data_IF_869041104444
#
_entry.id   IF_869041104444
#
_cell.length_a   1.000
_cell.length_b   1.000
_cell.length_c   1.000
_cell.angle_alpha   90.00
_cell.angle_beta   90.00
_cell.angle_gamma   90.00
#
_symmetry.space_group_name_H-M   'P 1'
#
loop_
_entity.id
_entity.type
_entity.pdbx_description
1 polymer ?
#
# COMPACT_ATOMS: atom_id res chain seq x y z
N UNK A 1 -7.08 14.52 -74.78
CA UNK A 1 -7.77 14.56 -73.16
C UNK A 1 -7.92 15.66 -72.50
N UNK A 2 -9.07 16.33 -72.45
CA UNK A 2 -9.58 17.11 -71.20
C UNK A 2 -9.53 17.05 -70.53
N UNK A 3 -9.52 18.03 -69.21
CA UNK A 3 -9.79 17.88 -68.04
C UNK A 3 -11.23 17.96 -67.74
N UNK A 4 -12.10 17.12 -67.09
CA UNK A 4 -13.25 17.83 -67.11
C UNK A 4 -13.58 18.05 -65.38
N UNK A 5 -13.56 19.43 -65.32
CA UNK A 5 -14.36 20.08 -64.20
C UNK A 5 -15.64 20.09 -63.74
N UNK A 6 -16.03 19.17 -62.99
CA UNK A 6 -17.44 19.18 -62.43
C UNK A 6 -18.13 20.05 -61.36
N UNK A 7 -18.47 21.45 -61.47
CA UNK A 7 -18.97 22.05 -60.39
C UNK A 7 -20.48 21.84 -60.60
N UNK A 8 -20.64 21.57 -59.25
CA UNK A 8 -21.91 21.10 -58.31
C UNK A 8 -22.68 22.14 -57.95
N UNK A 9 -23.95 23.06 -58.39
CA UNK A 9 -24.53 23.97 -57.99
C UNK A 9 -25.39 23.13 -57.10
N UNK A 10 -25.45 22.93 -55.77
CA UNK A 10 -26.46 22.49 -55.01
C UNK A 10 -27.53 23.45 -54.14
N UNK A 11 -28.37 23.81 -54.77
CA UNK A 11 -29.49 24.55 -53.94
C UNK A 11 -30.15 24.40 -52.35
N UNK A 12 -29.45 25.29 -51.60
CA UNK A 12 -29.63 25.20 -50.00
C UNK A 12 -31.15 25.66 -49.90
N UNK A 13 -32.15 24.48 -49.87
CA UNK A 13 -33.71 24.49 -49.40
C UNK A 13 -33.16 24.87 -48.14
N UNK A 14 -33.29 25.57 -47.04
CA UNK A 14 -33.66 25.73 -45.63
C UNK A 14 -35.28 25.62 -45.22
N UNK A 15 -35.05 24.18 -44.90
CA UNK A 15 -36.06 23.55 -44.22
C UNK A 15 -36.20 24.11 -42.68
N UNK A 16 -36.75 24.86 -42.34
CA UNK A 16 -36.67 25.34 -40.81
C UNK A 16 -37.66 24.24 -39.92
N UNK A 17 -37.04 22.79 -39.75
CA UNK A 17 -37.39 22.22 -38.77
C UNK A 17 -37.08 22.32 -37.72
N UNK A 18 -37.56 23.12 -36.64
CA UNK A 18 -37.25 22.27 -35.11
C UNK A 18 -36.63 21.58 -34.86
N UNK A 19 -35.54 20.66 -35.01
CA UNK A 19 -34.87 19.71 -34.07
C UNK A 19 -34.69 20.12 -32.47
N UNK A 20 -35.98 19.71 -31.70
CA UNK A 20 -35.65 19.72 -30.61
C UNK A 20 -34.68 18.68 -30.33
N UNK A 21 -33.84 18.81 -30.14
CA UNK A 21 -32.02 17.95 -29.62
C UNK A 21 -32.79 18.21 -28.44
N UNK A 22 -33.18 17.45 -27.78
CA UNK A 22 -33.26 17.18 -25.79
C UNK A 22 -32.02 16.99 -26.46
N UNK A 23 -31.10 17.74 -25.54
CA UNK A 23 -29.70 17.76 -25.11
C UNK A 23 -30.19 17.40 -23.66
N UNK A 24 -30.53 16.08 -22.93
CA UNK A 24 -30.68 15.55 -21.71
C UNK A 24 -29.06 15.68 -21.35
N UNK A 25 -29.00 17.12 -20.20
CA UNK A 25 -28.16 17.41 -19.76
C UNK A 25 -28.04 16.31 -18.77
N UNK A 26 -27.26 15.25 -19.08
CA UNK A 26 -26.95 14.32 -18.79
C UNK A 26 -25.86 14.29 -17.86
N UNK A 27 -25.52 14.79 -16.68
CA UNK A 27 -24.23 15.16 -16.11
C UNK A 27 -23.45 14.04 -16.16
N UNK A 28 -22.02 14.38 -16.46
CA UNK A 28 -21.23 13.46 -16.48
C UNK A 28 -20.37 12.73 -15.58
N UNK A 29 -21.08 12.83 -14.71
CA UNK A 29 -20.44 12.51 -13.14
C UNK A 29 -21.61 11.08 -12.86
N UNK A 30 -21.70 10.59 -12.15
CA UNK A 30 -22.19 9.92 -11.58
C UNK A 30 -23.21 10.79 -10.55
N UNK A 31 -24.61 10.11 -10.34
CA UNK A 31 -25.71 10.72 -9.17
C UNK A 31 -26.02 9.50 -8.26
N UNK A 32 -25.70 9.51 -7.46
CA UNK A 32 -25.79 8.09 -6.04
C UNK A 32 -27.32 8.35 -5.71
N UNK A 33 -27.99 9.50 -5.62
CA UNK A 33 -28.89 9.85 -5.05
C UNK A 33 -30.42 9.98 -5.78
N UNK A 34 -29.81 9.51 -7.00
CA UNK A 34 -31.32 9.00 -7.93
C UNK A 34 -31.37 7.68 -7.77
N UNK A 35 -32.45 7.13 -8.16
CA UNK A 35 -33.34 5.87 -8.07
C UNK A 35 -33.70 5.54 -9.77
N UNK A 36 -33.18 4.58 -10.40
CA UNK A 36 -31.90 4.28 -9.78
C UNK A 36 -30.96 4.99 -10.58
N UNK A 37 -29.66 5.08 -9.85
CA UNK A 37 -28.32 5.35 -9.51
C UNK A 37 -27.88 5.80 -11.33
N UNK A 38 -27.51 6.88 -11.26
CA UNK A 38 -27.02 7.50 -12.67
C UNK A 38 -24.94 7.04 -13.05
N UNK A 39 -24.55 6.00 -13.47
CA UNK A 39 -23.76 5.71 -13.64
C UNK A 39 -23.11 6.28 -15.19
N UNK A 40 -21.69 6.24 -15.08
CA UNK A 40 -21.47 6.61 -16.72
C UNK A 40 -21.07 5.59 -16.92
N UNK A 41 -20.69 5.55 -18.16
CA UNK A 41 -19.95 4.29 -19.12
C UNK A 41 -18.53 4.04 -18.65
N UNK A 42 -17.99 5.06 -18.12
CA UNK A 42 -16.35 4.77 -17.61
C UNK A 42 -16.25 4.45 -16.23
N UNK A 43 -17.79 4.12 -15.41
CA UNK A 43 -17.69 3.87 -13.92
C UNK A 43 -17.30 2.37 -14.13
N UNK A 44 -16.15 1.45 -13.29
CA UNK A 44 -15.85 0.14 -13.12
C UNK A 44 -17.54 -0.06 -11.63
N UNK A 45 -17.94 -1.54 -12.02
CA UNK A 45 -18.49 -1.88 -11.03
C UNK A 45 -17.71 -2.99 -10.00
N UNK A 46 -17.82 -2.37 -8.73
CA UNK A 46 -16.79 -2.95 -8.14
C UNK A 46 -17.37 -3.54 -6.72
N UNK A 47 -18.47 -4.13 -7.23
CA UNK A 47 -19.44 -4.89 -5.98
C UNK A 47 -18.74 -6.01 -5.27
N UNK A 48 -18.36 -6.78 -6.20
CA UNK A 48 -18.16 -8.06 -5.97
C UNK A 48 -16.37 -7.86 -5.43
N UNK A 49 -15.82 -7.34 -5.50
CA UNK A 49 -13.93 -6.74 -5.50
C UNK A 49 -14.30 -6.47 -3.88
N UNK A 50 -15.17 -5.52 -3.51
CA UNK A 50 -15.12 -4.82 -2.18
C UNK A 50 -15.76 -5.84 -1.14
N UNK A 51 -16.44 -6.96 -1.95
CA UNK A 51 -17.12 -8.48 -0.98
C UNK A 51 -15.71 -9.05 -0.75
N UNK A 52 -15.37 -9.44 -2.00
CA UNK A 52 -13.97 -10.43 -1.74
C UNK A 52 -13.19 -9.70 -0.94
N UNK A 53 -12.88 -8.78 -1.10
CA UNK A 53 -11.72 -7.57 0.15
C UNK A 53 -12.13 -7.83 1.89
N UNK A 54 -13.63 -7.89 1.74
CA UNK A 54 -14.12 -7.41 3.31
C UNK A 54 -14.31 -9.08 3.92
N UNK A 55 -14.15 -10.01 3.01
CA UNK A 55 -13.97 -11.61 3.15
C UNK A 55 -12.34 -11.39 3.61
N UNK A 56 -11.57 -11.47 3.00
CA UNK A 56 -10.26 -11.20 3.50
C UNK A 56 -9.93 -11.15 4.41
N UNK A 57 -10.18 -9.61 4.43
CA UNK A 57 -10.19 -8.65 5.78
C UNK A 57 -10.67 -9.53 7.43
N UNK A 58 -11.93 -10.26 7.12
CA UNK A 58 -12.81 -10.49 8.26
C UNK A 58 -11.87 -11.89 8.86
N UNK A 59 -11.48 -12.70 7.97
CA UNK A 59 -10.02 -13.76 8.42
C UNK A 59 -9.01 -13.41 8.98
N UNK A 60 -8.46 -12.24 8.99
CA UNK A 60 -7.51 -11.58 9.65
C UNK A 60 -7.60 -10.96 11.08
N UNK A 61 -8.83 -10.75 11.25
CA UNK A 61 -9.53 -10.01 12.29
C UNK A 61 -9.52 -8.54 11.90
N UNK A 62 -9.76 -8.12 10.93
CA UNK A 62 -9.39 -6.45 10.29
C UNK A 62 -10.05 -5.73 9.54
N UNK A 63 -10.96 -4.49 10.36
CA UNK A 63 -11.84 -4.23 10.50
C UNK A 63 -11.86 -2.76 9.77
N UNK A 64 -10.70 -2.27 8.94
CA UNK A 64 -10.50 -1.66 7.73
C UNK A 64 -8.78 -1.66 7.38
N UNK A 65 -9.08 -1.31 5.96
CA UNK A 65 -7.45 -1.52 5.08
C UNK A 65 -7.33 -0.38 4.20
N UNK A 66 -6.42 0.26 4.17
CA UNK A 66 -5.59 0.96 3.65
C UNK A 66 -4.85 0.38 2.39
N UNK A 67 -5.35 1.15 1.37
CA UNK A 67 -4.71 1.15 0.16
C UNK A 67 -4.18 2.37 -0.90
N UNK A 68 -2.70 2.67 -0.77
CA UNK A 68 -2.59 3.47 -0.81
C UNK A 68 -2.23 3.53 -2.38
N UNK A 69 -1.88 4.70 -3.64
CA UNK A 69 -2.10 4.68 -4.82
C UNK A 69 -0.38 4.68 -5.09
N UNK A 70 0.67 3.16 -4.66
CA UNK A 70 1.92 3.38 -4.52
C UNK A 70 2.15 2.05 -4.95
N UNK A 71 3.57 1.74 -4.73
CA UNK A 71 4.34 0.86 -5.17
C UNK A 71 5.32 0.26 -3.98
N UNK A 72 6.02 -0.77 -4.20
CA UNK A 72 6.84 -1.30 -2.81
C UNK A 72 8.44 -0.04 -2.91
N UNK A 73 8.45 0.68 -3.82
CA UNK A 73 9.74 1.67 -3.79
C UNK A 73 8.69 3.03 -3.60
N UNK A 74 7.67 3.37 -3.42
CA UNK A 74 7.16 4.34 -3.09
C UNK A 74 7.18 5.40 -4.53
N UNK A 75 7.47 4.94 -5.53
CA UNK A 75 7.23 5.29 -6.73
C UNK A 75 6.58 6.31 -7.07
N UNK A 76 6.34 7.47 -7.44
CA UNK A 76 5.53 8.57 -8.12
C UNK A 76 4.33 7.79 -9.19
N UNK A 77 5.37 7.46 -10.45
CA UNK A 77 4.81 6.44 -11.65
C UNK A 77 4.87 4.97 -10.90
N UNK A 78 4.03 4.35 -10.86
CA UNK A 78 3.42 2.87 -10.75
C UNK A 78 3.07 2.41 -12.45
N UNK A 79 3.46 0.64 -11.86
CA UNK A 79 3.48 -0.26 -13.20
C UNK A 79 1.79 -0.72 -12.90
N UNK A 80 1.32 -0.85 -14.20
CA UNK A 80 -0.10 -1.35 -14.07
C UNK A 80 -0.26 -2.54 -12.92
N UNK A 81 0.71 -3.73 -12.57
CA UNK A 81 0.73 -4.84 -11.87
C UNK A 81 0.41 -4.13 -10.45
N UNK A 82 0.88 -2.87 -9.67
CA UNK A 82 0.87 -2.41 -8.49
C UNK A 82 -0.50 -1.47 -8.46
N UNK A 83 -1.26 -0.81 -9.11
CA UNK A 83 -1.92 0.35 -9.63
C UNK A 83 -3.71 -0.75 -8.40
N UNK A 84 -3.43 -1.23 -7.19
CA UNK A 84 -4.52 -1.56 -6.50
C UNK A 84 -5.53 -0.92 -6.42
N UNK A 85 -5.30 0.37 -6.07
CA UNK A 85 -6.13 1.15 -5.69
C UNK A 85 -7.23 1.27 -7.18
N UNK A 86 -6.66 1.80 -8.14
CA UNK A 86 -7.75 1.85 -9.03
C UNK A 86 -8.02 0.54 -9.45
N UNK A 87 -7.39 -0.64 -9.34
CA UNK A 87 -8.49 -2.02 -9.55
C UNK A 87 -9.28 -2.12 -8.12
N UNK A 88 -9.14 -1.72 -7.33
CA UNK A 88 -9.95 -1.48 -6.35
C UNK A 88 -11.66 -0.68 -6.35
N UNK A 89 -11.05 0.56 -6.88
CA UNK A 89 -11.86 1.79 -6.89
C UNK A 89 -12.54 2.10 -8.11
N UNK A 90 -11.95 1.02 -9.77
CA UNK A 90 -12.33 1.92 -10.70
C UNK A 90 -11.86 3.64 -11.04
N UNK A 91 -10.95 4.22 -10.25
CA UNK A 91 -9.91 5.27 -10.35
C UNK A 91 -8.88 5.00 -10.86
N UNK A 92 -8.99 5.73 -11.94
CA UNK A 92 -7.53 5.99 -12.69
C UNK A 92 -6.57 7.11 -12.12
N UNK A 93 -6.86 8.01 -11.48
CA UNK A 93 -5.64 8.99 -11.41
C UNK A 93 -4.05 8.45 -10.41
N UNK A 94 -3.69 9.32 -10.58
CA UNK A 94 -2.40 8.91 -10.08
C UNK A 94 -2.29 8.80 -8.73
N UNK A 95 -2.40 10.02 -8.09
CA UNK A 95 -3.09 10.68 -6.61
C UNK A 95 -3.78 9.80 -5.82
N UNK A 96 -3.80 9.17 -4.39
CA UNK A 96 -4.93 8.63 -4.21
C UNK A 96 -4.64 7.73 -3.01
N UNK A 97 -5.53 8.00 -2.12
CA UNK A 97 -5.16 6.96 -0.75
C UNK A 97 -6.91 5.85 -0.84
N UNK A 98 -7.13 5.18 -1.02
CA UNK A 98 -8.50 4.13 -0.64
C UNK A 98 -8.53 3.57 0.73
N UNK A 99 -9.51 3.75 1.64
CA UNK A 99 -9.81 2.79 2.96
C UNK A 99 -11.00 2.14 2.46
N UNK A 100 -11.12 0.42 3.07
CA UNK A 100 -12.08 0.18 3.05
C UNK A 100 -12.61 -0.64 4.19
N UNK A 101 -13.43 -0.53 4.91
CA UNK A 101 -14.30 -0.89 6.36
C UNK A 101 -15.03 -2.37 5.62
N UNK A 102 -15.74 -2.85 6.24
CA UNK A 102 -16.91 -4.00 6.41
C UNK A 102 -17.77 -3.43 5.79
N UNK A 103 -18.55 -2.32 6.18
CA UNK A 103 -19.39 -1.36 5.22
C UNK A 103 -19.40 -0.51 4.38
N UNK A 104 -18.10 0.44 4.48
CA UNK A 104 -17.80 1.31 3.82
C UNK A 104 -16.76 1.24 3.00
N UNK A 105 -16.27 2.22 1.83
CA UNK A 105 -15.22 2.31 1.14
C UNK A 105 -15.15 3.63 0.97
N UNK A 106 -14.02 4.27 1.01
CA UNK A 106 -13.52 5.99 0.83
C UNK A 106 -12.48 5.91 0.15
N UNK A 107 -12.27 7.21 -1.19
CA UNK A 107 -11.18 7.22 -2.16
C UNK A 107 -10.60 8.94 -1.57
N UNK A 108 -9.63 9.12 -1.39
CA UNK A 108 -9.31 10.55 -0.65
C UNK A 108 -8.13 10.66 -2.23
N UNK A 109 -8.91 11.93 -2.77
CA UNK A 109 -7.63 12.55 -3.96
C UNK A 109 -7.93 14.09 -4.23
N UNK A 110 -6.43 14.47 -4.33
CA UNK A 110 -6.47 15.94 -4.83
C UNK A 110 -7.52 16.70 -5.57
N UNK A 111 -7.42 17.53 -5.78
CA UNK A 111 -8.08 18.25 -7.02
C UNK A 111 -7.98 18.71 -7.99
N UNK A 112 -7.26 17.80 -8.85
CA UNK A 112 -6.61 17.33 -10.18
C UNK A 112 -7.88 15.97 -10.25
N UNK A 113 -8.01 15.31 -9.76
CA UNK A 113 -9.17 14.22 -9.90
C UNK A 113 -10.42 14.49 -9.61
N UNK A 114 -10.79 15.48 -8.40
CA UNK A 114 -12.15 14.97 -8.74
C UNK A 114 -13.50 14.70 -9.55
N UNK A 115 -13.30 15.04 -10.67
CA UNK A 115 -14.68 15.32 -11.70
C UNK A 115 -13.80 13.66 -12.46
N UNK A 116 -12.72 13.03 -12.46
CA UNK A 116 -12.15 11.59 -12.80
C UNK A 116 -12.78 10.82 -11.68
N UNK A 117 -12.73 10.98 -10.70
CA UNK A 117 -12.96 10.01 -9.27
C UNK A 117 -14.79 9.96 -9.68
N UNK A 118 -15.36 11.19 -9.85
CA UNK A 118 -17.06 11.25 -9.93
C UNK A 118 -17.13 10.53 -11.27
N UNK A 119 -16.41 10.44 -12.89
CA UNK A 119 -16.49 9.84 -13.32
C UNK A 119 -16.26 8.29 -13.72
N UNK A 120 -15.69 7.79 -12.83
CA UNK A 120 -15.04 6.26 -12.69
C UNK A 120 -15.15 5.36 -11.55
N UNK A 121 -15.56 6.10 -10.35
CA UNK A 121 -16.31 5.17 -9.26
C UNK A 121 -17.21 5.42 -9.32
N UNK A 122 -18.16 3.56 -8.80
CA UNK A 122 -19.59 3.29 -8.69
C UNK A 122 -20.04 4.01 -6.91
N UNK A 123 -21.16 3.94 -6.94
CA UNK A 123 -21.92 4.73 -5.76
C UNK A 123 -21.20 3.74 -4.28
N UNK A 124 -20.43 2.89 -4.96
CA UNK A 124 -20.28 1.96 -3.52
C UNK A 124 -19.24 2.55 -2.58
N UNK A 125 -18.45 3.67 -3.49
CA UNK A 125 -17.49 4.33 -3.13
C UNK A 125 -17.71 5.96 -2.60
N UNK A 126 -16.97 6.52 -1.67
CA UNK A 126 -17.33 7.89 -1.47
C UNK A 126 -16.08 8.84 -1.63
N UNK A 127 -16.29 9.95 -2.24
CA UNK A 127 -15.24 10.57 -2.62
C UNK A 127 -14.83 11.44 -1.24
N UNK A 128 -13.62 11.94 -0.74
CA UNK A 128 -12.90 12.92 0.01
C UNK A 128 -12.21 13.55 -0.55
N UNK A 129 -12.13 14.84 -0.18
CA UNK A 129 -11.04 16.11 -1.19
C UNK A 129 -10.19 16.63 0.05
N UNK A 130 -9.72 16.08 1.10
CA UNK A 130 -8.64 16.54 2.02
C UNK A 130 -7.37 15.43 1.95
N UNK A 131 -6.16 15.57 1.46
CA UNK A 131 -5.92 14.55 1.00
C UNK A 131 -4.71 14.13 2.14
N UNK A 132 -5.18 14.68 3.26
CA UNK A 132 -4.22 15.06 4.41
C UNK A 132 -4.31 13.33 5.32
N UNK A 133 -3.11 13.04 5.89
CA UNK A 133 -3.26 11.56 6.75
C UNK A 133 -3.99 11.87 8.01
N UNK A 134 -4.25 12.89 8.24
CA UNK A 134 -5.28 13.47 9.63
C UNK A 134 -6.94 13.45 8.89
N UNK A 135 -6.96 14.16 7.72
CA UNK A 135 -8.48 13.66 7.85
C UNK A 135 -8.52 12.15 7.32
N UNK A 136 -8.02 11.75 7.20
CA UNK A 136 -7.72 9.66 6.74
C UNK A 136 -8.15 9.22 8.14
N UNK A 137 -7.21 9.68 9.28
CA UNK A 137 -7.33 8.80 10.47
C UNK A 137 -8.26 9.64 11.07
N UNK A 138 -8.80 10.87 11.25
CA UNK A 138 -9.89 11.12 11.79
C UNK A 138 -11.32 10.42 11.18
N UNK A 139 -11.48 10.25 9.94
CA UNK A 139 -12.36 9.57 9.26
C UNK A 139 -12.14 7.48 9.87
N UNK A 140 -11.25 7.02 9.86
CA UNK A 140 -11.15 5.78 10.55
C UNK A 140 -11.27 6.31 12.23
N UNK A 141 -10.76 6.77 12.61
CA UNK A 141 -11.71 7.17 14.38
C UNK A 141 -13.21 6.86 14.69
N UNK A 142 -13.82 7.72 13.66
CA UNK A 142 -15.47 7.80 13.48
C UNK A 142 -16.23 6.49 13.53
N UNK A 143 -15.31 5.21 12.30
CA UNK A 143 -15.77 4.45 11.31
C UNK A 143 -15.37 2.94 12.25
N UNK A 144 -14.20 3.05 13.02
CA UNK A 144 -13.68 1.84 13.61
C UNK A 144 -13.68 1.57 15.11
N UNK A 145 -14.27 0.69 16.02
CA UNK A 145 -13.90 0.46 17.05
C UNK A 145 -13.23 0.60 17.67
N UNK A 146 -12.45 1.10 18.45
CA UNK A 146 -11.05 1.10 19.88
C UNK A 146 -10.97 -0.60 19.74
N UNK A 147 -11.63 -1.22 19.84
CA UNK A 147 -11.16 -3.37 19.88
C UNK A 147 -10.64 -3.49 18.17
N UNK A 148 -10.87 -3.27 17.49
CA UNK A 148 -10.64 -3.27 16.30
C UNK A 148 -9.25 -3.32 15.20
N UNK A 149 -8.41 -4.12 14.50
CA UNK A 149 -7.39 -3.67 14.04
C UNK A 149 -7.69 -2.99 12.75
N UNK A 150 -6.34 -1.95 11.77
CA UNK A 150 -6.55 -1.35 10.76
C UNK A 150 -5.47 -1.58 10.24
N UNK A 151 -5.41 -2.58 9.19
CA UNK A 151 -4.52 -3.08 8.44
C UNK A 151 -3.96 -2.62 7.03
N UNK A 152 -2.59 -2.69 6.66
CA UNK A 152 -2.28 -1.48 5.58
C UNK A 152 -0.88 -3.07 5.42
N UNK A 153 -0.56 -2.76 4.03
CA UNK A 153 0.60 -3.45 3.44
C UNK A 153 1.96 -2.68 4.00
N UNK A 154 3.27 -2.48 4.47
CA UNK A 154 4.04 -2.63 4.98
C UNK A 154 4.95 -2.11 3.60
N UNK A 155 4.91 -3.04 3.20
CA UNK A 155 5.43 -2.49 1.85
C UNK A 155 5.32 -1.35 0.60
N UNK A 156 4.10 -0.18 1.41
CA UNK A 156 3.23 0.77 0.42
C UNK A 156 3.05 2.05 1.39
N UNK A 157 3.83 1.42 2.29
CA UNK A 157 3.99 2.98 3.23
C UNK A 157 5.47 2.93 3.59
N UNK A 158 5.97 3.91 3.62
CA UNK A 158 7.07 4.94 4.50
C UNK A 158 7.34 4.70 5.38
N UNK A 159 8.74 5.05 6.32
CA UNK A 159 8.35 4.79 7.81
C UNK A 159 7.71 6.34 8.30
N UNK A 160 7.93 7.66 7.46
CA UNK A 160 7.11 8.96 8.06
C UNK A 160 5.72 8.44 8.10
N UNK A 161 5.05 8.15 6.50
CA UNK A 161 3.60 7.84 6.23
C UNK A 161 3.10 6.86 7.62
N UNK A 162 3.54 5.56 8.28
CA UNK A 162 3.65 5.08 9.36
C UNK A 162 3.77 5.53 10.28
N UNK A 163 4.66 6.29 11.19
CA UNK A 163 4.45 6.99 12.22
C UNK A 163 3.56 8.12 11.93
N UNK A 164 3.16 8.98 10.85
CA UNK A 164 2.04 9.62 10.40
C UNK A 164 0.81 9.26 10.90
N UNK A 165 0.42 8.24 10.49
CA UNK A 165 -0.92 7.22 10.80
C UNK A 165 -0.57 7.28 11.97
N UNK A 166 0.36 6.33 12.69
CA UNK A 166 -0.18 5.62 14.15
C UNK A 166 0.24 7.03 15.25
N UNK A 167 0.97 8.42 14.69
CA UNK A 167 0.45 9.55 15.53
C UNK A 167 -0.57 9.79 15.78
N UNK A 168 -1.09 9.93 14.40
CA UNK A 168 -2.84 10.08 14.95
C UNK A 168 -3.92 9.42 14.91
N UNK A 169 -3.72 7.72 15.30
CA UNK A 169 -4.59 6.97 15.92
C UNK A 169 -4.45 6.91 16.93
N UNK A 170 -3.38 7.03 17.83
CA UNK A 170 -3.00 6.89 19.31
C UNK A 170 -4.18 7.23 20.23
N UNK A 171 -4.31 8.78 20.00
CA UNK A 171 -5.37 9.37 21.29
C UNK A 171 -6.67 8.65 20.72
N UNK A 172 -7.30 7.91 19.86
CA UNK A 172 -8.25 6.71 20.06
C UNK A 172 -8.06 5.63 20.20
N UNK A 173 -7.20 5.01 20.85
CA UNK A 173 -6.53 3.86 20.91
C UNK A 173 -6.21 2.73 19.68
N UNK A 174 -6.58 3.33 18.65
CA UNK A 174 -6.36 2.40 17.06
C UNK A 174 -5.05 1.51 16.96
N UNK A 175 -4.92 0.93 16.21
CA UNK A 175 -3.55 0.16 15.96
C UNK A 175 -3.65 0.33 14.12
N UNK A 176 -2.36 0.45 13.72
CA UNK A 176 -2.00 -0.43 12.25
C UNK A 176 -1.57 -1.59 12.64
N UNK A 177 -2.43 -2.39 11.60
CA UNK A 177 -1.52 -4.05 11.62
C UNK A 177 -0.52 -4.35 10.29
N UNK A 178 0.60 -4.41 10.49
CA UNK A 178 1.18 -5.40 9.34
C UNK A 178 0.57 -6.31 8.53
N UNK A 179 0.73 -6.28 7.39
CA UNK A 179 -0.06 -6.90 6.97
C UNK A 179 0.86 -7.40 5.24
N UNK A 180 1.73 -7.77 5.16
CA UNK A 180 2.88 -7.99 4.23
C UNK A 180 2.33 -8.65 3.00
N UNK A 181 1.25 -9.97 3.52
CA UNK A 181 0.56 -10.09 1.95
C UNK A 181 -0.50 -9.35 1.82
N UNK A 182 -0.66 -8.45 0.68
CA UNK A 182 -1.48 -8.07 0.51
C UNK A 182 -2.79 -8.21 0.19
N UNK A 183 -3.83 -7.75 0.47
CA UNK A 183 -5.16 -8.46 0.56
C UNK A 183 -5.53 -7.79 -0.98
N UNK A 184 -5.54 -6.88 -1.58
CA UNK A 184 -5.91 -6.58 -3.03
C UNK A 184 -5.47 -7.95 -3.96
N UNK A 185 -3.89 -8.16 -3.85
CA UNK A 185 -3.39 -9.18 -4.64
C UNK A 185 -4.26 -10.47 -4.29
N UNK A 186 -5.00 -11.13 -3.25
CA UNK A 186 -5.57 -12.49 -3.28
C UNK A 186 -7.34 -12.24 -3.67
N UNK A 187 -7.93 -10.87 -3.99
CA UNK A 187 -8.44 -10.82 -5.11
C UNK A 187 -8.42 -10.58 -6.63
N UNK A 188 -7.29 -9.75 -6.88
CA UNK A 188 -6.93 -9.27 -8.21
C UNK A 188 -6.52 -10.72 -8.80
N UNK A 189 -7.62 -11.61 -9.52
CA UNK A 189 -7.42 -12.65 -10.69
C UNK A 189 -6.93 -12.53 -11.79
N UNK A 190 -6.59 -11.66 -11.96
CA UNK A 190 -6.10 -11.16 -13.67
C UNK A 190 -4.96 -9.93 -13.50
N UNK A 191 -4.38 -10.15 -12.05
CA UNK A 191 -3.40 -9.07 -12.18
C UNK A 191 -1.98 -9.10 -13.07
N UNK A 192 -1.77 -7.78 -13.69
CA UNK A 192 -0.87 -7.55 -15.06
C UNK A 192 0.33 -8.65 -14.27
N UNK A 193 0.90 -9.36 -15.15
CA UNK A 193 2.56 -10.06 -14.89
C UNK A 193 3.69 -8.60 -15.33
N UNK A 194 4.79 -9.01 -14.55
CA UNK A 194 5.89 -8.29 -14.88
C UNK A 194 6.30 -8.46 -16.29
N UNK A 195 6.93 -7.17 -16.90
CA UNK A 195 7.24 -7.24 -17.92
C UNK A 195 8.40 -8.53 -18.28
N UNK A 196 8.01 -8.96 -19.10
CA UNK A 196 9.31 -10.09 -19.44
C UNK A 196 10.78 -9.72 -19.76
N UNK A 197 11.17 -8.48 -20.19
CA UNK A 197 11.57 -7.77 -20.87
C UNK A 197 13.28 -7.98 -20.21
N UNK A 198 14.04 -8.17 -20.53
CA UNK A 198 15.67 -8.57 -20.10
C UNK A 198 16.03 -6.84 -19.40
N UNK A 199 16.79 -6.97 -18.81
CA UNK A 199 17.30 -5.62 -18.28
C UNK A 199 18.21 -5.07 -19.30
N UNK A 200 18.88 -3.64 -19.39
CA UNK A 200 19.90 -3.33 -20.29
C UNK A 200 20.82 -2.45 -19.75
N UNK A 201 22.42 -2.80 -19.59
CA UNK A 201 22.98 -2.26 -19.46
C UNK A 201 23.65 -0.80 -19.96
N UNK A 202 23.61 -0.19 -19.17
CA UNK A 202 23.95 1.75 -20.04
C UNK A 202 25.68 1.48 -19.72
N UNK A 203 25.79 2.61 -20.90
CA UNK A 203 27.50 3.03 -21.14
C UNK A 203 28.10 3.21 -19.74
N UNK A 204 29.21 3.58 -19.69
CA UNK A 204 29.83 3.42 -18.35
C UNK A 204 30.08 5.05 -18.02
N UNK A 205 29.83 6.24 -18.78
CA UNK A 205 29.46 7.51 -18.74
C UNK A 205 28.25 7.59 -18.29
N UNK A 206 27.21 6.63 -17.47
CA UNK A 206 26.12 6.84 -17.29
C UNK A 206 26.44 7.04 -15.38
N UNK A 207 26.00 7.32 -14.61
CA UNK A 207 26.36 7.38 -13.14
C UNK A 207 25.26 6.51 -12.53
N UNK A 208 25.18 5.35 -12.15
CA UNK A 208 24.22 4.81 -10.76
C UNK A 208 25.06 3.34 -10.69
N UNK A 209 24.59 2.80 -9.42
CA UNK A 209 24.95 1.46 -8.63
C UNK A 209 25.70 0.45 -9.52
N UNK A 210 24.65 0.06 -10.49
CA UNK A 210 24.92 -1.20 -11.34
C UNK A 210 24.88 -0.66 -13.09
N UNK A 211 24.33 0.68 -13.01
CA UNK A 211 24.29 1.11 -14.47
C UNK A 211 23.32 0.07 -15.35
N UNK A 212 22.30 -0.40 -14.90
CA UNK A 212 21.30 -1.54 -15.34
C UNK A 212 19.91 -0.23 -15.68
N UNK A 213 19.10 -0.44 -16.76
CA UNK A 213 17.59 0.05 -16.81
C UNK A 213 17.10 -1.41 -17.02
N UNK A 214 15.35 -1.12 -16.99
CA UNK A 214 14.79 -2.23 -17.59
C UNK A 214 13.27 -1.07 -18.04
N UNK A 215 12.10 -1.51 -17.62
CA UNK A 215 11.04 -1.35 -18.53
C UNK A 215 9.25 -1.81 -17.51
N UNK A 216 9.54 -1.58 -16.42
CA UNK A 216 9.07 -2.55 -15.43
C UNK A 216 7.68 -1.07 -14.96
N UNK A 217 7.82 -0.16 -15.06
CA UNK A 217 7.04 1.01 -15.11
C UNK A 217 6.93 1.69 -16.33
N UNK A 218 5.59 2.04 -16.94
CA UNK A 218 5.82 2.84 -18.18
C UNK A 218 6.45 4.18 -18.35
N UNK A 219 7.08 4.60 -19.13
CA UNK A 219 8.07 5.60 -19.75
C UNK A 219 8.68 5.71 -18.50
N UNK A 220 9.40 5.35 -17.33
CA UNK A 220 10.55 5.01 -16.77
C UNK A 220 11.45 3.98 -16.76
N UNK A 221 12.69 4.04 -17.09
CA UNK A 221 13.42 3.06 -17.49
C UNK A 221 13.78 2.41 -16.34
N UNK A 222 12.98 2.16 -15.06
CA UNK A 222 13.20 1.25 -14.46
C UNK A 222 12.88 0.16 -13.80
N UNK A 223 13.53 -1.06 -12.88
CA UNK A 223 12.99 -2.25 -12.76
C UNK A 223 13.27 -2.44 -11.01
N UNK A 224 12.07 -3.39 -10.56
CA UNK A 224 11.91 -3.70 -9.34
C UNK A 224 13.06 -4.31 -8.89
N UNK A 225 13.38 -3.89 -8.10
CA UNK A 225 15.09 -3.92 -7.38
C UNK A 225 15.27 -3.76 -5.92
N UNK A 226 16.02 -4.12 -4.65
CA UNK A 226 16.33 -3.74 -3.77
C UNK A 226 18.22 -4.13 -3.39
N UNK A 227 18.50 -3.40 -3.06
CA UNK A 227 20.17 -3.93 -2.81
C UNK A 227 20.32 -3.58 -1.44
N UNK A 228 21.30 -4.52 -0.77
CA UNK A 228 21.99 -4.73 0.68
C UNK A 228 23.18 -4.32 0.85
N UNK A 229 24.46 -3.43 0.66
CA UNK A 229 25.24 -2.89 0.79
C UNK A 229 25.73 -3.20 2.30
N UNK A 230 26.96 -4.25 2.30
CA UNK A 230 27.43 -4.38 3.17
C UNK A 230 29.34 -4.01 2.97
N UNK A 231 29.60 -3.70 4.51
CA UNK A 231 31.43 -3.16 4.02
C UNK A 231 32.26 -4.49 2.75
N UNK A 232 31.79 -5.61 3.06
CA UNK A 232 32.39 -6.55 2.03
C UNK A 232 31.54 -7.52 1.26
N UNK A 233 29.76 -7.48 0.95
CA UNK A 233 29.34 -8.06 0.14
C UNK A 233 28.20 -7.14 0.02
N UNK A 234 27.97 -7.44 -1.76
CA UNK A 234 26.66 -6.47 -2.26
C UNK A 234 25.87 -7.40 -2.61
N UNK A 235 24.64 -7.26 -2.39
CA UNK A 235 23.42 -8.26 -2.84
C UNK A 235 22.21 -7.07 -3.37
N UNK A 236 22.36 -7.88 -4.45
CA UNK A 236 20.95 -7.26 -5.35
C UNK A 236 20.06 -7.87 -5.75
N UNK A 237 18.73 -7.89 -5.18
CA UNK A 237 17.64 -8.71 -5.22
C UNK A 237 16.83 -8.27 -6.41
N UNK A 238 16.75 -8.84 -7.39
CA UNK A 238 16.00 -8.77 -9.12
C UNK A 238 15.32 -10.12 -9.43
N UNK A 239 14.46 -9.76 -10.58
CA UNK A 239 13.80 -10.71 -11.07
C UNK A 239 15.06 -11.65 -11.49
N UNK A 240 15.33 -12.59 -11.34
CA UNK A 240 16.79 -13.52 -11.89
C UNK A 240 16.31 -13.69 -13.14
N UNK A 241 15.85 -14.10 -13.90
CA UNK A 241 15.25 -14.51 -14.81
C UNK A 241 15.22 -13.47 -16.23
N UNK A 242 15.31 -12.10 -15.77
CA UNK A 242 15.32 -11.12 -16.62
C UNK A 242 16.97 -10.48 -16.47
N UNK A 243 18.00 -10.89 -16.10
CA UNK A 243 19.18 -10.84 -16.26
C UNK A 243 20.28 -11.72 -16.79
N UNK A 244 20.48 -11.37 -18.09
CA UNK A 244 21.17 -12.38 -19.07
C UNK A 244 22.42 -12.40 -18.24
N UNK A 245 22.95 -13.99 -19.27
CA UNK A 245 24.22 -13.82 -18.93
C UNK A 245 25.77 -13.21 -19.06
N UNK A 246 25.38 -12.03 -19.92
CA UNK A 246 26.25 -11.30 -20.39
C UNK A 246 26.41 -9.94 -19.56
N UNK A 247 24.91 -9.65 -18.64
CA UNK A 247 24.94 -8.97 -17.51
C UNK A 247 25.42 -9.50 -16.16
N UNK A 248 24.96 -10.79 -15.87
CA UNK A 248 25.59 -11.66 -15.18
C UNK A 248 27.38 -11.49 -14.83
N UNK A 249 28.21 -11.65 -16.21
CA UNK A 249 29.28 -11.43 -16.18
C UNK A 249 29.69 -9.74 -15.87
N UNK A 250 28.76 -8.96 -16.82
CA UNK A 250 29.31 -7.42 -16.27
C UNK A 250 29.15 -7.09 -15.03
N UNK A 251 28.16 -7.74 -14.07
CA UNK A 251 27.99 -7.40 -12.53
C UNK A 251 28.81 -8.13 -11.52
N UNK A 252 29.89 -8.96 -12.47
CA UNK A 252 30.87 -10.08 -11.80
C UNK A 252 29.93 -11.03 -10.77
N UNK A 253 29.41 -10.99 -11.04
CA UNK A 253 28.29 -12.26 -10.21
C UNK A 253 28.43 -13.74 -10.11
N UNK A 254 29.39 -13.99 -10.71
CA UNK A 254 29.76 -15.76 -10.73
C UNK A 254 30.96 -15.80 -9.61
N UNK A 255 31.73 -14.54 -9.37
CA UNK A 255 32.74 -14.74 -8.14
C UNK A 255 32.13 -14.47 -6.34
N UNK A 256 32.71 -15.36 -5.71
CA UNK A 256 32.68 -15.80 -4.78
C UNK A 256 33.90 -14.49 -3.52
N UNK A 257 34.40 -13.74 -3.79
CA UNK A 257 34.78 -12.90 -3.07
C UNK A 257 34.21 -11.25 -2.27
N UNK A 258 35.11 -11.20 -2.10
CA UNK A 258 34.41 -10.00 -1.27
C UNK A 258 34.03 -8.61 -2.33
N UNK A 259 32.90 -7.49 -2.26
CA UNK A 259 32.78 -6.69 -3.47
C UNK A 259 32.29 -7.37 -4.80
N UNK A 260 31.51 -8.72 -4.93
CA UNK A 260 31.35 -9.16 -5.65
C UNK A 260 29.96 -8.80 -5.67
N UNK A 261 28.47 -8.79 -6.67
CA UNK A 261 27.93 -8.56 -6.88
C UNK A 261 26.94 -10.15 -6.59
N UNK A 262 25.82 -10.29 -5.55
CA UNK A 262 25.02 -11.90 -5.19
C UNK A 262 24.03 -11.17 -5.81
N UNK A 263 23.37 -11.75 -6.89
CA UNK A 263 22.42 -12.06 -7.29
C UNK A 263 21.24 -13.03 -6.97
N UNK A 264 20.05 -11.94 -6.15
CA UNK A 264 18.96 -12.90 -5.17
C UNK A 264 17.82 -12.60 -5.63
N UNK A 265 16.89 -13.38 -5.29
CA UNK A 265 15.11 -13.37 -6.29
C UNK A 265 14.93 -12.08 -5.52
N UNK A 266 13.83 -11.21 -5.81
CA UNK A 266 13.26 -9.74 -5.54
C UNK A 266 12.56 -10.15 -4.05
N UNK A 267 11.98 -11.25 -3.97
CA UNK A 267 11.25 -11.35 -2.96
C UNK A 267 11.75 -11.97 -1.78
N UNK A 268 13.48 -11.97 -1.62
CA UNK A 268 14.34 -12.50 -0.81
C UNK A 268 14.44 -11.68 0.16
N UNK A 269 14.51 -10.43 -0.11
CA UNK A 269 14.98 -9.25 0.75
C UNK A 269 14.93 -9.19 1.96
N UNK A 270 13.51 -9.64 2.55
CA UNK A 270 12.89 -9.64 3.73
C UNK A 270 13.37 -10.64 4.15
N UNK A 271 13.89 -11.93 3.87
CA UNK A 271 14.24 -13.14 4.69
C UNK A 271 15.73 -12.55 4.98
N UNK A 272 16.35 -12.29 3.73
CA UNK A 272 17.67 -11.80 3.80
C UNK A 272 18.05 -11.26 4.75
N UNK A 273 17.38 -9.83 4.65
CA UNK A 273 17.72 -8.64 5.69
C UNK A 273 17.59 -9.07 7.29
N UNK A 274 16.50 -9.49 7.57
CA UNK A 274 15.86 -10.59 8.59
C UNK A 274 17.28 -11.36 9.36
N UNK A 275 17.59 -12.05 8.12
CA UNK A 275 18.59 -13.38 8.84
C UNK A 275 19.95 -12.62 8.97
N UNK A 276 20.35 -11.30 8.15
CA UNK A 276 21.61 -10.63 8.56
C UNK A 276 21.51 -9.53 9.95
N UNK A 277 20.21 -9.39 10.20
CA UNK A 277 20.11 -8.66 11.34
C UNK A 277 20.19 -9.13 13.10
N UNK A 278 20.39 -10.53 12.44
CA UNK A 278 20.40 -11.86 13.92
C UNK A 278 22.02 -11.86 14.13
N UNK A 279 23.18 -10.67 13.41
CA UNK A 279 24.34 -10.64 13.88
C UNK A 279 24.43 -9.71 15.25
N UNK A 280 24.98 -9.90 15.78
CA UNK A 280 25.62 -8.78 17.07
C UNK A 280 26.05 -7.38 16.45
N UNK A 281 25.66 -6.36 16.60
CA UNK A 281 26.57 -5.12 16.53
C UNK A 281 26.37 -4.70 15.46
N UNK A 282 25.14 -4.88 14.13
CA UNK A 282 25.08 -4.11 13.08
C UNK A 282 23.95 -2.98 12.84
N UNK A 283 24.50 -1.99 12.39
CA UNK A 283 23.80 -0.92 11.93
C UNK A 283 23.37 -0.55 10.67
N UNK A 284 22.33 -0.03 10.58
CA UNK A 284 21.65 -0.17 9.15
C UNK A 284 21.51 1.20 8.78
N UNK A 285 21.85 1.77 7.81
CA UNK A 285 21.47 2.87 7.41
C UNK A 285 20.26 2.81 6.26
N UNK A 286 19.24 3.33 6.64
CA UNK A 286 18.07 3.77 5.65
C UNK A 286 17.47 5.15 5.89
N UNK A 287 16.83 5.05 4.66
CA UNK A 287 16.34 6.81 4.82
C UNK A 287 14.38 6.67 4.83
N UNK A 288 14.06 7.93 5.60
CA UNK A 288 12.69 7.52 6.29
C UNK A 288 11.47 7.88 4.97
N UNK A 289 12.05 8.68 4.35
CA UNK A 289 10.96 8.85 3.26
C UNK A 289 10.67 7.84 1.99
N UNK A 290 12.06 7.26 1.73
CA UNK A 290 12.06 6.56 0.63
C UNK A 290 12.42 4.95 0.82
N UNK A 291 12.39 4.66 2.20
CA UNK A 291 12.34 3.03 2.92
C UNK A 291 11.26 2.56 3.42
N UNK A 292 10.22 1.40 2.71
CA UNK A 292 9.42 1.26 2.91
C UNK A 292 9.18 0.75 4.77
N UNK A 293 8.24 0.82 5.20
CA UNK A 293 7.83 0.07 6.08
C UNK A 293 8.26 -1.73 6.85
N UNK A 294 7.99 -2.35 5.39
CA UNK A 294 8.10 -3.64 5.64
C UNK A 294 9.76 -4.07 5.64
N UNK A 295 10.78 -3.13 5.54
CA UNK A 295 12.01 -3.70 5.83
C UNK A 295 12.41 -2.83 6.56
N UNK A 296 11.99 -1.39 7.68
CA UNK A 296 12.50 -1.18 8.71
C UNK A 296 11.61 -1.54 10.10
N UNK A 297 10.27 -2.69 9.73
CA UNK A 297 10.01 -3.80 11.14
C UNK A 297 11.26 -4.26 11.37
N UNK A 298 11.89 -4.58 10.41
CA UNK A 298 13.15 -6.13 10.91
C UNK A 298 14.53 -5.45 11.31
N UNK A 299 14.84 -4.00 10.98
CA UNK A 299 15.91 -3.66 11.60
C UNK A 299 15.64 -2.86 12.95
N UNK A 300 14.65 -2.47 13.83
CA UNK A 300 14.60 -2.07 14.97
C UNK A 300 13.76 -3.03 16.17
N UNK A 301 14.12 -4.53 15.68
CA UNK A 301 13.25 -5.48 16.90
C UNK A 301 13.57 -4.79 18.06
N UNK A 302 14.99 -4.95 18.67
CA UNK A 302 15.67 -4.50 19.76
C UNK A 302 14.98 -3.69 20.44
N UNK A 303 14.44 -2.31 19.99
CA UNK A 303 13.72 -1.27 20.26
C UNK A 303 12.51 -1.80 20.65
N UNK A 304 11.64 -2.34 19.68
CA UNK A 304 10.38 -2.74 19.87
C UNK A 304 10.36 -3.83 21.38
N UNK A 305 11.18 -4.44 21.61
CA UNK A 305 11.21 -5.58 22.61
C UNK A 305 11.61 -4.82 23.95
N UNK A 306 12.68 -3.52 23.56
CA UNK A 306 13.06 -3.16 25.11
C UNK A 306 11.78 -2.12 25.25
N UNK A 307 10.99 -1.67 24.60
CA UNK A 307 9.86 -0.50 24.62
C UNK A 307 8.78 -1.80 25.28
N UNK A 308 8.44 -3.27 24.64
CA UNK A 308 7.90 -3.52 24.98
C UNK A 308 8.08 -4.63 26.95
N UNK A 309 9.27 -4.69 26.91
CA UNK A 309 9.56 -5.00 28.31
C UNK A 309 9.65 -3.76 29.26
N UNK A 310 9.53 -2.49 28.83
CA UNK A 310 9.83 -1.25 29.98
C UNK A 310 8.27 -1.20 29.95
N UNK A 311 7.33 -1.29 29.18
CA UNK A 311 5.77 -1.68 29.49
C UNK A 311 5.35 -2.73 30.52
N UNK A 312 5.90 -4.22 29.94
CA UNK A 312 5.58 -5.01 31.07
C UNK A 312 5.96 -4.34 32.96
N UNK A 313 7.35 -3.91 32.88
CA UNK A 313 8.03 -2.96 33.95
C UNK A 313 6.75 -2.06 34.60
N UNK A 314 6.80 -0.80 33.46
CA UNK A 314 5.65 -0.08 34.18
C UNK A 314 3.65 -0.31 34.55
N UNK A 315 3.50 -1.45 34.02
CA UNK A 315 2.09 -1.88 34.46
C UNK A 315 2.39 -3.27 35.53
N UNK A 316 3.34 -3.81 35.68
CA UNK A 316 3.87 -4.68 36.88
C UNK A 316 3.87 -3.65 38.02
N UNK A 317 4.33 -2.56 38.05
CA UNK A 317 4.62 -1.67 39.20
C UNK A 317 2.88 -1.42 39.36
N UNK A 318 2.16 -0.94 38.69
CA UNK A 318 0.44 -0.52 38.92
C UNK A 318 0.09 -1.57 39.20
N UNK A 319 0.21 -3.12 38.71
CA UNK A 319 -1.00 -4.14 38.83
C UNK A 319 -0.73 -4.93 40.37
N UNK A 320 0.66 -5.26 40.37
CA UNK A 320 1.24 -6.23 41.40
C UNK A 320 0.60 -5.61 42.70
N UNK A 321 0.36 -4.28 43.32
CA UNK A 321 -0.11 -4.13 44.16
C UNK A 321 -1.40 -4.42 44.81
N UNK A 322 -1.73 -4.57 43.34
CA UNK A 322 -3.60 -4.75 43.73
C UNK A 322 -3.82 -6.68 44.40
N UNK A 323 -2.32 -7.40 44.24
CA UNK A 323 -2.70 -8.89 44.39
C UNK A 323 -3.35 -9.80 43.19
N UNK A 324 -3.75 -9.42 42.17
CA UNK A 324 -4.50 -10.33 41.25
C UNK A 324 -3.64 -11.19 40.32
N UNK A 325 -2.35 -10.89 39.64
CA UNK A 325 -1.57 -10.97 38.68
C UNK A 325 -0.66 -11.89 38.80
N UNK A 326 -0.24 -12.68 38.03
CA UNK A 326 0.32 -14.06 38.51
C UNK A 326 1.98 -13.90 37.10
N UNK A 327 2.57 -14.70 37.22
CA UNK A 327 3.45 -15.07 36.50
C UNK A 327 3.08 -15.11 34.96
N UNK A 328 1.82 -16.02 35.17
CA UNK A 328 1.11 -16.08 33.46
C UNK A 328 0.72 -15.35 32.35
N UNK A 329 -0.29 -14.20 33.72
CA UNK A 329 -0.49 -13.30 33.31
C UNK A 329 0.02 -11.92 32.81
N UNK A 330 1.39 -11.90 33.38
CA UNK A 330 2.43 -11.11 32.91
C UNK A 330 3.31 -11.68 31.73
N UNK A 331 3.29 -12.77 31.62
CA UNK A 331 3.68 -13.43 30.31
C UNK A 331 3.07 -13.32 29.31
N UNK A 332 2.01 -13.22 29.50
CA UNK A 332 1.03 -12.80 28.72
C UNK A 332 0.51 -11.25 27.94
N UNK A 333 0.66 -10.92 28.97
CA UNK A 333 1.14 -9.27 28.85
C UNK A 333 1.77 -9.04 28.05
N UNK A 334 3.50 -9.19 28.45
CA UNK A 334 4.80 -8.78 27.61
C UNK A 334 4.46 -9.33 25.95
N UNK A 335 4.12 -10.84 26.00
CA UNK A 335 3.81 -11.79 24.60
C UNK A 335 3.01 -10.39 23.81
N UNK A 336 1.94 -9.85 24.04
CA UNK A 336 0.82 -9.19 23.79
C UNK A 336 1.77 -7.68 23.12
N UNK A 337 2.29 -7.10 24.58
CA UNK A 337 2.90 -5.73 24.13
C UNK A 337 4.45 -6.08 22.95
N UNK A 338 4.96 -7.09 22.99
CA UNK A 338 5.58 -7.57 21.64
C UNK A 338 5.17 -7.91 20.56
N UNK A 339 3.47 -8.72 20.40
CA UNK A 339 2.59 -8.31 19.00
C UNK A 339 2.49 -6.92 18.53
N UNK A 340 2.28 -6.17 19.68
CA UNK A 340 2.48 -4.67 19.02
C UNK A 340 2.77 -4.07 18.78
N UNK A 341 3.84 -4.05 18.93
CA UNK A 341 5.39 -2.76 18.84
C UNK A 341 5.22 -1.93 19.23
N UNK A 342 6.33 -0.49 18.90
CA UNK A 342 6.45 0.40 19.49
C UNK A 342 5.43 2.02 19.69
N UNK A 343 4.27 1.37 18.97
CA UNK A 343 3.24 2.74 18.73
C UNK A 343 2.69 2.96 19.53
N UNK A 344 3.11 2.68 21.39
CA UNK A 344 1.77 2.44 22.48
C UNK A 344 2.51 3.59 23.43
N UNK A 345 1.84 4.78 23.22
CA UNK A 345 1.58 5.16 24.67
C UNK A 345 0.60 4.14 25.49
N UNK A 346 1.17 3.23 26.93
CA UNK A 346 0.80 2.76 27.93
C UNK A 346 -0.52 2.24 27.67
N UNK A 347 -1.57 2.25 26.63
CA UNK A 347 -2.56 2.07 27.19
C UNK A 347 -3.10 0.99 25.62
N UNK A 348 -2.65 0.09 24.59
CA UNK A 348 -3.07 -0.82 23.97
C UNK A 348 -2.95 -2.37 24.33
N UNK A 349 -1.85 -1.96 24.98
CA UNK A 349 -1.05 -3.71 25.69
C UNK A 349 -2.01 -3.81 27.09
N UNK A 350 -2.51 -2.60 27.50
CA UNK A 350 -3.67 -3.11 28.99
C UNK A 350 -4.22 -3.50 28.38
N UNK A 351 -5.00 -2.51 27.39
CA UNK A 351 -6.35 -3.08 26.52
C UNK A 351 -7.15 -4.48 25.98
N UNK A 352 -5.99 -5.02 25.43
CA UNK A 352 -5.75 -6.56 24.92
C UNK A 352 -5.76 -7.52 25.88
N UNK A 353 -5.15 -7.34 27.14
CA UNK A 353 -5.16 -7.86 28.28
C UNK A 353 -6.50 -7.80 29.42
N UNK A 354 -6.95 -6.35 29.51
CA UNK A 354 -8.27 -6.50 30.14
C UNK A 354 -9.73 -7.16 29.11
N UNK A 355 -9.42 -6.79 27.88
CA UNK A 355 -10.59 -7.81 27.40
C UNK A 355 -10.32 -9.11 27.01
N UNK A 356 -9.48 -9.64 27.55
CA UNK A 356 -9.69 -11.34 27.89
C UNK A 356 -9.77 -11.94 29.46
N UNK A 357 -9.33 -11.06 30.29
CA UNK A 357 -10.09 -11.40 31.52
C UNK A 357 -11.02 -11.47 31.88
N UNK A 358 -11.84 -10.69 30.86
CA UNK A 358 -13.39 -10.08 31.37
C UNK A 358 -14.24 -11.77 30.16
N UNK A 359 -13.72 -12.52 29.03
CA UNK A 359 -13.82 -13.44 28.39
C UNK A 359 -13.67 -14.74 29.30
N UNK A 360 -12.62 -14.94 30.44
CA UNK A 360 -12.05 -15.92 31.23
C UNK A 360 -13.20 -16.03 32.46
N UNK A 361 -13.91 -15.07 33.09
CA UNK A 361 -14.22 -14.65 34.20
C UNK A 361 -16.10 -15.02 33.81
N UNK A 362 -16.19 -14.98 32.23
CA UNK A 362 -17.88 -15.37 32.03
C UNK A 362 -17.77 -17.12 31.42
N UNK A 363 -16.75 -17.99 31.64
CA UNK A 363 -17.26 -19.23 31.43
C UNK A 363 -16.63 -20.20 32.21
#
# INVERSE_FOLDING_TARGET
>A
MPFSDWLLVGTLLALGGSWNVIRADVGSERNCSKIPPYLPSTVVNTTLRLQALREAMSSLNVSAYIIPGTDAHLSEYIAPRDARMAFMSGFTGSAGTAVVTLNKAVLWTDSRYWVQAERQMDCNWELERDVSISSITDWLIREVSDTDDIGFDPFLFSIQTYESYSYNLVPAKLMLKSLPDNLVDRVWTDRPPIPPDNLIRLPDRVVGLFNLRGNDVPFNPFFYSYTLLTLNEIWLFVHKDRVTEDLKLYLNSTCYLAHCVQLLEYDQVRTMLKNYMTRLGVKVWIGTEYTNYALYELITPEVRDAVAVIQLLMWLEKVVPEGKETEMTAAYYVNECRRWGEDTHTHACVHAHTLKQTHTLNR
#
